data_IF_285092566051
#
_entry.id   IF_285092566051
#
_cell.length_a   1.000
_cell.length_b   1.000
_cell.length_c   1.000
_cell.angle_alpha   90.00
_cell.angle_beta   90.00
_cell.angle_gamma   90.00
#
_symmetry.space_group_name_H-M   'P 1'
#
loop_
_entity.id
_entity.type
_entity.pdbx_description
1 polymer ?
#
# COMPACT_ATOMS: atom_id res chain seq x y z
N UNK A 1 -69.83 -8.95 19.32
CA UNK A 1 -69.06 -9.05 17.82
C UNK A 1 -67.08 -8.24 18.11
N UNK A 2 -66.72 -8.27 17.90
CA UNK A 2 -64.78 -7.89 17.83
C UNK A 2 -64.17 -8.84 18.73
N UNK A 3 -63.34 -9.47 18.01
CA UNK A 3 -62.51 -10.25 18.25
C UNK A 3 -62.41 -11.13 17.08
N UNK A 4 -61.74 -10.66 15.81
CA UNK A 4 -61.22 -11.32 14.55
C UNK A 4 -60.12 -10.31 13.81
N UNK A 5 -60.48 -9.33 13.88
CA UNK A 5 -59.58 -8.07 12.70
C UNK A 5 -58.12 -8.43 13.67
N UNK A 6 -57.49 -8.66 14.62
CA UNK A 6 -56.16 -8.18 15.05
C UNK A 6 -55.33 -9.35 14.39
N UNK A 7 -55.47 -10.61 14.10
CA UNK A 7 -54.95 -11.43 14.07
C UNK A 7 -53.90 -11.65 12.52
N UNK A 8 -54.78 -11.38 11.37
CA UNK A 8 -54.54 -11.19 10.01
C UNK A 8 -53.44 -10.10 9.72
N UNK A 9 -53.40 -8.51 10.76
CA UNK A 9 -52.72 -8.03 10.17
C UNK A 9 -51.31 -7.96 11.19
N UNK A 10 -51.17 -8.82 11.67
CA UNK A 10 -49.78 -8.98 12.92
C UNK A 10 -49.05 -10.35 11.37
N UNK A 11 -50.07 -11.49 11.03
CA UNK A 11 -49.46 -12.18 10.27
C UNK A 11 -48.51 -11.46 8.96
N UNK A 12 -49.45 -10.86 8.62
CA UNK A 12 -48.65 -10.10 7.06
C UNK A 12 -47.49 -9.30 7.52
N UNK A 13 -47.53 -8.69 8.90
CA UNK A 13 -46.22 -7.86 9.42
C UNK A 13 -45.26 -8.80 9.38
N UNK A 14 -45.43 -9.88 9.75
CA UNK A 14 -44.35 -10.72 10.19
C UNK A 14 -43.33 -11.54 8.67
N UNK A 15 -44.20 -11.68 7.42
CA UNK A 15 -44.23 -11.88 6.67
C UNK A 15 -42.83 -10.58 5.54
N UNK A 16 -43.62 -9.54 5.84
CA UNK A 16 -43.02 -8.40 5.49
C UNK A 16 -41.75 -8.06 5.91
N UNK A 17 -41.68 -8.72 7.24
CA UNK A 17 -40.07 -8.32 7.98
C UNK A 17 -39.49 -9.55 7.66
N UNK A 18 -40.12 -10.71 7.59
CA UNK A 18 -38.70 -11.37 7.03
C UNK A 18 -38.26 -11.65 5.87
N UNK A 19 -39.11 -10.91 4.68
CA UNK A 19 -38.34 -10.87 3.83
C UNK A 19 -37.94 -9.48 3.49
N UNK A 20 -38.31 -8.46 4.32
CA UNK A 20 -37.32 -7.35 3.95
C UNK A 20 -36.02 -7.37 4.77
N UNK A 21 -36.19 -8.37 5.78
CA UNK A 21 -34.55 -8.93 6.61
C UNK A 21 -33.73 -10.15 5.54
N UNK A 22 -34.31 -10.86 4.90
CA UNK A 22 -33.38 -11.67 3.76
C UNK A 22 -33.00 -11.10 3.10
N UNK A 23 -33.81 -9.72 2.17
CA UNK A 23 -33.29 -8.70 1.16
C UNK A 23 -32.27 -7.91 1.81
N UNK A 24 -32.55 -7.33 3.06
CA UNK A 24 -31.31 -6.51 3.36
C UNK A 24 -29.96 -7.50 3.99
N UNK A 25 -29.70 -9.00 4.22
CA UNK A 25 -29.24 -10.00 4.46
C UNK A 25 -27.82 -10.18 3.14
N UNK A 26 -29.20 -10.31 1.98
CA UNK A 26 -28.79 -10.35 0.97
C UNK A 26 -27.41 -9.18 0.23
N UNK A 27 -28.28 -8.26 0.44
CA UNK A 27 -27.61 -6.87 0.36
C UNK A 27 -25.96 -6.71 0.93
N UNK A 28 -26.32 -7.09 2.11
CA UNK A 28 -25.15 -6.84 3.12
C UNK A 28 -24.07 -7.81 3.16
N UNK A 29 -24.36 -9.23 2.36
CA UNK A 29 -23.47 -9.92 2.09
C UNK A 29 -22.76 -9.71 0.72
N UNK A 30 -23.56 -9.27 0.04
CA UNK A 30 -22.95 -8.52 -1.44
C UNK A 30 -21.98 -7.86 -0.99
N UNK A 31 -22.31 -6.34 -0.33
CA UNK A 31 -21.28 -5.74 -0.07
C UNK A 31 -19.90 -5.63 0.95
N UNK A 32 -20.07 -7.07 1.48
CA UNK A 32 -18.88 -7.40 2.46
C UNK A 32 -18.36 -7.83 1.23
N UNK A 33 -18.74 -9.04 0.08
CA UNK A 33 -17.99 -9.36 -0.71
C UNK A 33 -17.14 -8.06 -2.04
N UNK A 34 -17.87 -7.58 -2.04
CA UNK A 34 -16.99 -6.33 -2.64
C UNK A 34 -16.14 -4.98 -1.57
N UNK A 35 -16.58 -5.21 -0.56
CA UNK A 35 -15.92 -4.60 0.57
C UNK A 35 -14.45 -5.80 0.55
N UNK A 36 -14.39 -6.79 0.59
CA UNK A 36 -13.29 -7.90 0.76
C UNK A 36 -12.72 -8.05 -0.32
N UNK A 37 -12.97 -8.02 -1.50
CA UNK A 37 -12.04 -7.69 -2.42
C UNK A 37 -11.75 -6.65 -2.63
N UNK A 38 -12.35 -5.55 -2.24
CA UNK A 38 -11.62 -4.23 -2.64
C UNK A 38 -10.18 -3.91 -1.50
N UNK A 39 -10.62 -4.32 -0.53
CA UNK A 39 -9.97 -4.16 0.90
C UNK A 39 -8.59 -5.55 0.12
N UNK A 40 -8.44 -6.60 -0.46
CA UNK A 40 -7.59 -7.32 -1.07
C UNK A 40 -6.59 -6.57 -1.95
N UNK A 41 -7.46 -6.26 -2.81
CA UNK A 41 -6.44 -5.40 -4.14
C UNK A 41 -5.56 -3.94 -3.38
N UNK A 42 -6.39 -3.16 -2.27
CA UNK A 42 -5.62 -2.31 -1.48
C UNK A 42 -4.45 -2.42 -0.56
N UNK A 43 -4.51 -4.15 0.03
CA UNK A 43 -3.10 -4.43 0.73
C UNK A 43 -2.18 -5.06 -0.27
N UNK A 44 -2.59 -5.69 -1.72
CA UNK A 44 -1.44 -6.22 -2.57
C UNK A 44 -0.82 -5.13 -3.07
N UNK A 45 -1.45 -3.60 -3.43
CA UNK A 45 -0.79 -2.55 -4.46
C UNK A 45 -0.21 -1.82 -3.80
N UNK A 46 0.65 -2.52 -2.60
CA UNK A 46 1.75 -1.99 -2.03
C UNK A 46 2.90 -2.81 -1.19
N UNK A 47 3.03 -3.94 -2.29
CA UNK A 47 4.15 -5.01 -2.12
C UNK A 47 5.72 -4.07 -2.13
N UNK A 48 6.20 -3.44 -0.86
CA UNK A 48 7.45 -2.72 -1.19
C UNK A 48 8.33 -3.99 -0.72
N UNK A 49 9.47 -4.69 -1.50
CA UNK A 49 10.22 -5.27 -1.53
C UNK A 49 11.80 -4.05 -0.97
N UNK A 50 12.36 -4.74 0.05
CA UNK A 50 13.59 -3.99 0.45
C UNK A 50 14.48 -4.62 -0.23
N UNK A 51 14.79 -3.74 -0.81
CA UNK A 51 16.63 -4.02 -1.89
C UNK A 51 17.93 -3.77 -0.89
N UNK A 52 17.87 -2.28 -0.47
CA UNK A 52 19.24 -2.29 -0.03
C UNK A 52 19.00 -1.69 1.57
N UNK A 53 19.64 -1.34 2.11
CA UNK A 53 19.69 -0.53 3.48
C UNK A 53 21.26 -0.14 3.85
N UNK A 54 21.47 1.34 4.33
CA UNK A 54 22.64 1.70 4.54
C UNK A 54 22.69 2.48 5.86
N UNK A 55 22.97 2.41 6.61
CA UNK A 55 23.93 3.39 7.81
C UNK A 55 24.42 4.43 7.56
N UNK A 56 24.57 5.81 7.93
CA UNK A 56 25.21 6.63 7.79
C UNK A 56 26.81 6.15 8.87
N UNK A 57 27.47 6.43 8.81
CA UNK A 57 28.89 6.15 9.51
C UNK A 57 29.00 6.49 11.07
N UNK A 58 28.17 6.86 11.71
CA UNK A 58 27.91 7.13 13.32
C UNK A 58 26.33 6.73 13.48
N UNK A 59 25.82 6.46 11.98
CA UNK A 59 24.44 5.51 12.40
C UNK A 59 23.18 6.94 12.66
N UNK A 60 23.52 7.76 12.71
CA UNK A 60 22.74 8.65 12.75
C UNK A 60 21.15 9.07 11.60
N UNK A 61 21.57 8.51 10.21
CA UNK A 61 20.95 8.77 9.02
C UNK A 61 21.13 7.39 8.68
N UNK A 62 19.83 6.88 7.90
CA UNK A 62 19.59 5.74 7.12
C UNK A 62 18.93 6.34 5.49
N UNK A 63 19.45 5.51 4.63
CA UNK A 63 18.91 5.24 3.07
C UNK A 63 18.38 4.06 2.94
N UNK A 64 17.47 3.71 2.60
CA UNK A 64 16.64 2.71 2.22
C UNK A 64 15.91 2.45 0.56
N UNK A 65 16.44 1.58 -0.13
CA UNK A 65 16.28 1.46 -1.11
C UNK A 65 15.13 0.11 -1.42
N UNK A 66 14.30 1.04 -1.74
CA UNK A 66 12.95 -0.44 -2.10
C UNK A 66 12.21 -0.56 -3.42
N UNK A 67 12.16 -1.97 -3.96
CA UNK A 67 10.94 -1.73 -5.22
C UNK A 67 9.93 -1.83 -4.84
N UNK A 68 8.49 -1.04 -5.15
CA UNK A 68 7.31 -1.06 -5.49
C UNK A 68 7.04 -1.73 -6.24
N UNK A 69 6.02 -3.12 -6.15
CA UNK A 69 5.81 -3.82 -7.25
C UNK A 69 4.34 -2.82 -7.92
N UNK A 70 4.11 -2.00 -8.71
CA UNK A 70 3.39 -1.10 -9.11
C UNK A 70 3.05 -1.65 -10.56
N UNK A 71 1.57 -1.88 -10.94
CA UNK A 71 1.30 -2.05 -12.05
C UNK A 71 1.24 -0.91 -13.54
N UNK A 72 1.86 -1.36 -14.60
CA UNK A 72 2.28 -2.01 -15.35
C UNK A 72 4.17 -2.54 -15.00
N UNK A 73 5.08 -1.61 -14.41
CA UNK A 73 6.02 -1.55 -14.20
C UNK A 73 6.42 -1.38 -12.92
N UNK A 74 7.52 -2.42 -12.10
CA UNK A 74 7.92 -2.27 -11.07
C UNK A 74 8.68 -0.53 -10.83
N UNK A 75 8.52 0.41 -9.84
CA UNK A 75 9.26 1.41 -9.68
C UNK A 75 10.63 1.11 -8.12
N UNK A 76 11.67 1.79 -8.62
CA UNK A 76 12.08 1.59 -7.75
C UNK A 76 12.22 2.96 -6.90
N UNK A 77 12.25 2.99 -5.09
CA UNK A 77 12.13 3.96 -4.79
C UNK A 77 13.23 3.97 -3.46
N UNK A 78 13.87 5.24 -3.47
CA UNK A 78 15.13 6.06 -2.52
C UNK A 78 14.59 6.53 -1.20
N UNK A 79 14.64 6.23 -0.01
CA UNK A 79 13.73 6.70 0.98
C UNK A 79 15.12 7.38 2.12
N UNK A 80 14.94 8.15 2.27
CA UNK A 80 16.06 8.78 3.22
C UNK A 80 15.04 10.43 4.15
N UNK A 81 14.93 9.71 5.55
CA UNK A 81 14.64 10.90 6.24
C UNK A 81 13.46 10.91 5.75
N UNK A 82 12.64 11.83 5.73
CA UNK A 82 10.81 12.15 5.26
C UNK A 82 10.71 12.18 3.59
N UNK A 83 11.97 12.46 2.87
CA UNK A 83 12.17 12.47 1.96
C UNK A 83 11.76 10.94 0.88
N UNK A 84 11.80 11.45 -0.06
CA UNK A 84 11.92 10.03 -1.40
C UNK A 84 11.89 10.45 -2.57
N UNK A 85 13.08 9.42 -3.39
CA UNK A 85 13.35 9.31 -4.66
C UNK A 85 12.96 8.58 -5.50
N UNK A 86 11.76 8.90 -6.67
CA UNK A 86 11.69 7.63 -7.42
C UNK A 86 12.41 7.50 -8.27
N UNK A 87 12.47 6.59 -8.91
CA UNK A 87 13.31 6.08 -10.35
C UNK A 87 12.58 4.93 -10.99
N UNK A 88 12.00 4.68 -12.53
CA UNK A 88 11.51 4.42 -13.05
C UNK A 88 11.86 2.71 -13.28
N UNK A 89 13.70 3.14 -13.61
CA UNK A 89 14.30 1.90 -14.03
C UNK A 89 15.03 1.50 -13.33
N UNK A 90 14.67 -0.06 -13.14
CA UNK A 90 15.17 -1.01 -12.26
C UNK A 90 16.81 -0.66 -12.58
N UNK A 91 17.58 -1.09 -11.31
CA UNK A 91 19.22 -1.45 -11.45
C UNK A 91 19.42 -2.89 -11.41
N UNK A 92 20.62 -3.24 -12.28
CA UNK A 92 21.13 -4.53 -12.01
C UNK A 92 22.35 -4.97 -10.61
N UNK A 93 22.51 -3.25 -10.13
CA UNK A 93 23.54 -3.24 -8.74
C UNK A 93 22.82 -1.79 -8.56
N UNK A 94 23.02 -2.18 -6.84
CA UNK A 94 22.57 -0.70 -6.00
C UNK A 94 23.71 -0.83 -4.97
N UNK A 95 24.68 0.07 -5.08
CA UNK A 95 25.58 0.93 -3.60
C UNK A 95 24.96 2.21 -3.13
N UNK A 96 25.70 2.44 -1.58
CA UNK A 96 25.43 3.21 -1.02
C UNK A 96 26.68 3.86 -0.33
N UNK A 97 27.46 4.67 -1.21
CA UNK A 97 28.39 5.46 -0.38
C UNK A 97 28.38 7.10 0.19
N UNK A 98 28.26 6.33 1.35
CA UNK A 98 28.19 7.60 2.25
C UNK A 98 29.72 8.46 2.51
N UNK A 99 29.75 9.86 2.10
CA UNK A 99 30.59 10.30 2.35
C UNK A 99 30.81 11.49 3.67
N UNK A 100 29.73 11.56 4.46
CA UNK A 100 29.66 12.25 5.73
C UNK A 100 28.31 11.11 6.09
N UNK A 101 28.16 11.87 7.96
CA UNK A 101 26.67 11.55 8.37
C UNK A 101 25.49 11.83 7.68
N UNK A 102 25.47 13.23 6.79
CA UNK A 102 25.01 13.45 6.28
C UNK A 102 24.36 14.15 4.43
N UNK A 103 25.70 13.42 4.25
CA UNK A 103 25.74 12.82 2.62
C UNK A 103 26.25 11.79 1.99
N UNK A 104 25.66 11.15 1.32
CA UNK A 104 25.79 10.20 0.34
C UNK A 104 25.30 10.19 -1.27
N UNK A 105 26.03 9.47 -1.63
CA UNK A 105 25.44 8.74 -3.03
C UNK A 105 25.03 7.29 -3.09
N UNK A 106 23.91 7.60 -3.66
CA UNK A 106 23.30 6.15 -4.17
C UNK A 106 23.60 6.11 -5.79
N UNK A 107 24.12 5.19 -5.88
CA UNK A 107 25.10 4.48 -7.14
C UNK A 107 24.10 3.02 -8.37
N UNK A 108 23.55 3.32 -9.17
CA UNK A 108 22.23 2.58 -9.60
C UNK A 108 23.34 1.87 -10.98
N UNK A 109 23.59 1.06 -10.55
CA UNK A 109 24.24 0.40 -12.21
C UNK A 109 23.51 -0.39 -12.90
N UNK A 110 23.59 -0.19 -14.60
CA UNK A 110 22.78 -0.94 -15.60
C UNK A 110 23.63 -1.43 -16.33
N UNK A 111 23.46 -2.47 -16.66
CA UNK A 111 24.17 -3.33 -17.91
C UNK A 111 24.55 -2.74 -19.34
N UNK A 112 25.55 -1.86 -19.18
CA UNK A 112 25.76 -1.44 -20.94
C UNK A 112 25.11 -0.02 -20.59
N UNK A 113 25.11 0.27 -19.71
CA UNK A 113 24.63 2.25 -19.65
C UNK A 113 25.60 2.70 -18.44
N UNK A 114 25.82 3.47 -18.50
CA UNK A 114 26.28 4.42 -17.18
C UNK A 114 25.94 4.18 -16.08
N UNK A 115 26.10 4.59 -14.75
CA UNK A 115 25.41 4.26 -13.51
C UNK A 115 25.13 5.66 -13.37
N UNK A 116 23.42 5.59 -12.87
CA UNK A 116 22.93 6.68 -12.51
C UNK A 116 23.12 6.91 -10.91
N UNK A 117 23.86 8.56 -10.59
CA UNK A 117 23.97 8.56 -9.49
C UNK A 117 23.17 9.94 -8.84
N UNK A 118 22.31 9.17 -7.51
CA UNK A 118 21.52 9.93 -7.42
C UNK A 118 22.07 10.60 -5.75
N UNK A 119 22.54 11.74 -5.57
CA UNK A 119 22.86 12.56 -4.43
C UNK A 119 21.93 12.62 -3.49
N UNK A 120 22.05 12.38 -2.32
CA UNK A 120 21.33 12.40 -0.88
C UNK A 120 21.98 12.93 0.20
N UNK A 121 21.21 14.14 -0.08
CA UNK A 121 21.73 15.29 1.44
C UNK A 121 20.43 15.48 2.60
N UNK A 122 21.06 15.03 4.19
CA UNK A 122 20.22 15.35 5.18
C UNK A 122 20.52 16.90 5.54
N UNK A 123 19.37 16.94 6.44
CA UNK A 123 19.63 18.58 6.61
C UNK A 123 20.10 18.44 8.06
N UNK A 124 21.14 18.88 8.00
CA UNK A 124 22.11 19.22 9.83
C UNK A 124 21.10 19.65 10.83
N UNK A 125 20.95 19.40 12.13
CA UNK A 125 20.17 19.46 13.44
C UNK A 125 20.95 20.99 13.29
#
# INVERSE_FOLDING_TARGET
MDRDEGDGIEQQKTKLLTGIGCFLGLVFLMLLVIFAVGWLFFTKSFEETQLEVSFSPNDINKIEVVKVDEFPDPILRIKYDDKSIMKTKLPQNISIEWKNDYEAEVILTRRGSEPDIVKVEFEEP
#
